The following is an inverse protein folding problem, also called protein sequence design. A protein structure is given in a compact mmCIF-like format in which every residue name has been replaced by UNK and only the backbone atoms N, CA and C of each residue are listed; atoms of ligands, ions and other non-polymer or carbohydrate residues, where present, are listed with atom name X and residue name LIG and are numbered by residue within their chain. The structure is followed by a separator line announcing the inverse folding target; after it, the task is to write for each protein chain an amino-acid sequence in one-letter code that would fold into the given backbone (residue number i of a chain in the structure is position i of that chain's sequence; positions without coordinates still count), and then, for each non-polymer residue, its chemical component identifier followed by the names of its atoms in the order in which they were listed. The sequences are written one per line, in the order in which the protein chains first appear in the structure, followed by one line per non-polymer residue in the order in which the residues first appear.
data_IF_096752036719
#
_entry.id   IF_096752036719
#
_cell.length_a   1.000
_cell.length_b   1.000
_cell.length_c   1.000
_cell.angle_alpha   90.00
_cell.angle_beta   90.00
_cell.angle_gamma   90.00
#
_symmetry.space_group_name_H-M   'P 1'
#
loop_
_entity.id
_entity.type
_entity.pdbx_description
1 polymer ?
#
# COMPACT_ATOMS: atom_id res chain seq x y z
N UNK A 1 35.05 3.35 -14.48
CA UNK A 1 35.41 4.74 -14.40
C UNK A 1 34.61 4.74 -12.69
N UNK A 2 36.03 5.57 -11.45
CA UNK A 2 35.73 5.65 -10.58
C UNK A 2 35.20 7.07 -10.28
N UNK A 3 34.12 7.34 -9.56
CA UNK A 3 33.51 8.66 -9.09
C UNK A 3 34.45 8.89 -7.46
N UNK A 4 34.45 10.17 -7.67
CA UNK A 4 35.97 10.90 -7.04
C UNK A 4 35.14 10.56 -5.71
N UNK A 5 35.93 10.24 -4.72
CA UNK A 5 35.60 9.97 -3.03
C UNK A 5 35.44 11.85 -2.54
N UNK A 6 34.72 12.47 -2.84
CA UNK A 6 34.27 13.54 -2.61
C UNK A 6 32.47 13.82 -1.60
N UNK A 7 32.03 12.80 -1.27
CA UNK A 7 30.62 12.83 -0.74
C UNK A 7 30.71 12.20 0.59
N UNK A 8 30.13 13.38 1.47
CA UNK A 8 30.35 12.90 2.97
C UNK A 8 28.98 11.75 2.83
N UNK A 9 28.17 11.53 2.39
CA UNK A 9 26.97 10.51 2.15
C UNK A 9 26.49 10.21 0.73
N UNK A 10 26.54 8.79 0.61
CA UNK A 10 25.89 8.20 -0.70
C UNK A 10 25.39 7.07 -0.75
N UNK A 11 24.02 6.86 -1.24
CA UNK A 11 23.40 5.86 -1.06
C UNK A 11 23.39 4.89 -2.55
N UNK A 12 22.74 3.93 -2.46
CA UNK A 12 22.70 2.98 -3.51
C UNK A 12 22.25 3.48 -4.95
N UNK A 13 23.03 3.15 -6.08
CA UNK A 13 21.98 3.73 -7.52
C UNK A 13 20.84 2.63 -7.56
N UNK A 14 19.48 3.53 -7.79
CA UNK A 14 18.57 2.75 -8.13
C UNK A 14 18.27 3.48 -9.65
N UNK A 15 17.38 2.71 -10.22
CA UNK A 15 17.09 3.74 -11.57
C UNK A 15 18.05 4.60 -12.46
N UNK A 16 19.61 3.99 -12.33
CA UNK A 16 20.33 5.13 -12.71
C UNK A 16 21.13 6.38 -12.03
N UNK A 17 20.19 6.44 -11.25
CA UNK A 17 20.77 7.81 -10.34
C UNK A 17 21.10 7.13 -8.64
N UNK A 18 21.63 8.04 -8.03
CA UNK A 18 22.36 7.69 -6.60
C UNK A 18 21.79 9.09 -6.31
N UNK A 19 21.43 9.22 -4.76
CA UNK A 19 21.18 10.66 -3.88
C UNK A 19 22.74 10.48 -3.11
N UNK A 20 23.05 11.59 -3.01
CA UNK A 20 24.53 11.76 -2.79
C UNK A 20 24.40 13.09 -1.86
N UNK A 21 25.15 13.83 -0.61
CA UNK A 21 25.27 14.85 0.00
C UNK A 21 27.19 15.39 0.15
N UNK A 22 27.30 16.45 -0.19
CA UNK A 22 28.72 16.93 0.02
C UNK A 22 28.20 17.75 1.43
N UNK A 23 27.38 17.73 2.65
CA UNK A 23 27.07 18.06 3.53
C UNK A 23 27.50 17.08 4.75
N UNK A 24 27.87 16.90 5.38
CA UNK A 24 28.99 16.06 6.94
C UNK A 24 27.90 16.55 8.09
N UNK A 25 26.82 17.57 7.66
CA UNK A 25 26.03 17.67 9.05
C UNK A 25 24.83 16.63 8.85
N UNK A 26 24.84 15.70 9.87
CA UNK A 26 23.70 15.04 9.80
C UNK A 26 22.19 15.32 10.06
N UNK A 27 22.07 16.70 10.41
CA UNK A 27 20.87 17.18 10.85
C UNK A 27 19.94 17.62 9.44
N UNK A 28 20.17 18.21 8.19
CA UNK A 28 19.37 18.30 7.36
C UNK A 28 20.74 18.53 5.81
N UNK A 29 21.19 17.11 5.81
CA UNK A 29 21.67 17.23 4.44
C UNK A 29 21.48 18.15 3.33
N UNK A 30 22.45 18.37 2.32
CA UNK A 30 21.38 19.02 1.47
C UNK A 30 22.10 17.81 -0.02
N UNK A 31 21.06 17.54 -0.20
CA UNK A 31 21.10 16.48 -1.37
C UNK A 31 20.90 16.67 -2.51
N UNK A 32 21.77 16.37 -3.92
CA UNK A 32 21.48 16.08 -5.26
C UNK A 32 21.68 14.34 -5.76
N UNK A 33 21.27 14.24 -6.82
CA UNK A 33 21.23 12.88 -7.15
C UNK A 33 22.51 13.11 -8.44
N UNK A 34 23.08 11.62 -8.75
CA UNK A 34 24.09 12.02 -9.70
C UNK A 34 23.63 10.47 -10.52
N UNK A 35 24.27 10.69 -11.86
CA UNK A 35 24.14 9.26 -12.61
C UNK A 35 25.17 8.51 -12.28
N UNK A 36 25.44 7.64 -13.25
CA UNK A 36 26.79 6.58 -13.08
C UNK A 36 27.82 6.67 -13.32
N UNK A 37 27.63 7.73 -14.08
CA UNK A 37 28.52 8.64 -14.32
C UNK A 37 29.46 9.43 -13.54
N UNK A 38 29.15 9.76 -12.30
CA UNK A 38 28.99 10.71 -11.38
C UNK A 38 28.58 12.68 -11.93
N UNK A 39 27.73 12.30 -13.08
CA UNK A 39 27.64 13.85 -13.31
C UNK A 39 26.19 14.12 -12.16
N UNK A 40 25.78 15.29 -12.10
CA UNK A 40 24.81 16.05 -11.12
C UNK A 40 23.75 15.79 -12.36
N UNK A 41 22.67 15.19 -11.93
CA UNK A 41 21.49 14.94 -12.34
C UNK A 41 20.81 16.32 -11.94
N UNK A 42 20.33 16.20 -10.88
CA UNK A 42 19.86 17.74 -10.54
C UNK A 42 20.09 17.90 -8.87
N UNK A 43 19.94 18.94 -8.43
CA UNK A 43 20.00 19.10 -6.94
C UNK A 43 19.00 19.49 -6.03
N UNK A 44 19.01 18.95 -4.86
CA UNK A 44 17.68 19.95 -4.42
C UNK A 44 17.65 20.87 -3.66
N UNK A 45 16.14 21.84 -3.57
CA UNK A 45 16.44 22.86 -3.08
C UNK A 45 16.58 22.62 -1.53
N UNK A 46 17.40 24.03 -1.14
CA UNK A 46 17.48 24.18 0.71
C UNK A 46 16.24 23.98 1.46
N UNK A 47 14.90 24.24 0.86
CA UNK A 47 13.63 24.19 1.65
C UNK A 47 13.14 22.48 1.17
N UNK A 48 13.70 21.50 0.95
CA UNK A 48 13.31 19.82 0.57
C UNK A 48 14.35 18.92 1.44
N UNK A 49 13.69 17.92 1.55
CA UNK A 49 14.15 17.21 2.32
C UNK A 49 14.00 15.63 1.58
N UNK A 50 14.78 15.00 1.60
CA UNK A 50 14.44 13.37 0.96
C UNK A 50 13.81 12.59 2.42
N UNK A 51 12.80 11.98 1.67
CA UNK A 51 11.70 11.16 2.15
C UNK A 51 12.30 9.77 2.12
N UNK A 52 12.57 9.31 0.81
CA UNK A 52 13.26 8.42 0.39
C UNK A 52 14.86 8.63 -0.14
N UNK A 53 15.27 7.18 0.19
CA UNK A 53 16.80 7.77 0.15
C UNK A 53 17.16 7.03 -2.14
N UNK A 54 15.71 6.57 -2.42
CA UNK A 54 16.26 5.98 -3.67
C UNK A 54 14.95 6.08 -4.66
N UNK A 55 14.81 5.97 -5.75
CA UNK A 55 13.49 5.57 -6.83
C UNK A 55 12.70 4.48 -6.47
N UNK A 56 11.74 4.72 -6.41
CA UNK A 56 11.16 3.76 -7.22
C UNK A 56 9.95 3.54 -7.66
N UNK A 57 9.70 2.72 -8.93
CA UNK A 57 9.14 3.39 -10.07
C UNK A 57 8.94 4.52 -10.94
N UNK A 58 10.27 5.01 -10.46
CA UNK A 58 10.33 6.68 -11.59
C UNK A 58 10.36 8.21 -10.71
N UNK A 59 9.53 7.14 -9.46
CA UNK A 59 9.86 8.46 -8.51
C UNK A 59 10.37 8.48 -7.10
N UNK A 60 10.68 9.80 -6.81
CA UNK A 60 11.24 9.60 -5.14
C UNK A 60 10.54 10.55 -4.07
N UNK A 61 9.87 10.13 -2.77
CA UNK A 61 9.23 11.44 -2.27
C UNK A 61 10.32 12.83 -1.78
N UNK A 62 10.06 14.00 -1.49
CA UNK A 62 10.75 14.91 -0.89
C UNK A 62 9.37 14.96 0.28
N UNK A 63 10.24 16.01 1.14
CA UNK A 63 9.70 16.50 2.30
C UNK A 63 9.64 18.17 1.81
N UNK A 64 8.76 18.65 1.46
CA UNK A 64 8.52 20.02 1.63
C UNK A 64 7.73 20.91 2.37
N UNK A 65 8.18 22.21 2.63
CA UNK A 65 7.30 23.11 3.71
C UNK A 65 5.61 23.15 3.59
N UNK A 66 5.50 22.54 2.21
CA UNK A 66 3.93 22.70 1.84
C UNK A 66 3.32 20.99 2.14
N UNK A 67 4.12 20.19 2.17
CA UNK A 67 3.86 18.57 2.36
C UNK A 67 4.68 18.02 1.69
N UNK A 68 4.69 16.19 1.64
CA UNK A 68 4.98 15.89 0.87
C UNK A 68 5.07 15.90 -0.73
N UNK A 69 5.89 15.59 -1.39
CA UNK A 69 5.60 15.75 -2.46
C UNK A 69 6.81 14.43 -3.46
N UNK A 70 6.54 14.08 -4.81
CA UNK A 70 7.55 13.45 -5.59
C UNK A 70 7.55 14.24 -6.62
N UNK A 71 9.13 13.57 -7.05
CA UNK A 71 9.82 14.24 -7.79
C UNK A 71 10.26 12.98 -8.83
N UNK A 72 10.44 13.11 -10.17
CA UNK A 72 10.59 12.26 -10.93
C UNK A 72 12.17 11.86 -11.12
N UNK A 73 12.31 10.92 -11.90
CA UNK A 73 14.31 10.88 -12.19
C UNK A 73 14.75 12.25 -13.01
N UNK A 74 14.45 13.50 -13.36
CA UNK A 74 14.33 14.72 -13.59
C UNK A 74 14.37 15.71 -12.90
N UNK A 75 14.23 15.34 -11.90
CA UNK A 75 14.27 16.32 -10.92
C UNK A 75 12.41 17.20 -10.66
N UNK A 76 11.86 16.72 -11.61
CA UNK A 76 10.93 17.68 -11.97
C UNK A 76 9.53 17.04 -10.99
N UNK A 77 8.67 17.83 -10.19
CA UNK A 77 7.43 17.73 -9.60
C UNK A 77 6.28 16.59 -10.39
N UNK A 78 6.12 15.92 -9.97
CA UNK A 78 4.60 15.14 -9.70
C UNK A 78 3.49 15.51 -10.04
N UNK A 79 3.31 16.89 -10.70
CA UNK A 79 2.29 17.91 -10.52
C UNK A 79 2.48 19.04 -9.26
N UNK A 80 1.56 19.70 -8.80
CA UNK A 80 1.91 20.71 -8.14
C UNK A 80 0.72 20.22 -6.61
N UNK A 81 0.73 18.81 -5.92
CA UNK A 81 0.20 18.79 -5.60
C UNK A 81 1.08 17.88 -4.32
N UNK A 82 0.89 18.41 -2.88
CA UNK A 82 1.49 18.46 -1.83
C UNK A 82 0.13 17.34 -0.83
N UNK A 83 0.75 16.46 -0.22
CA UNK A 83 0.33 15.55 0.74
C UNK A 83 1.10 15.46 2.60
N UNK A 84 0.17 15.57 3.17
CA UNK A 84 0.45 15.22 4.12
C UNK A 84 1.22 14.08 4.72
N UNK A 85 0.96 13.01 3.98
CA UNK A 85 1.82 11.59 4.04
C UNK A 85 1.34 10.88 2.28
N UNK A 86 2.58 10.33 2.14
CA UNK A 86 2.44 9.23 0.88
C UNK A 86 3.32 8.15 0.46
N UNK A 87 2.65 6.59 0.41
CA UNK A 87 3.72 5.98 0.10
C UNK A 87 4.47 6.16 -1.15
N UNK A 88 5.89 5.60 -1.25
CA UNK A 88 6.70 5.60 -2.33
C UNK A 88 5.45 4.74 -3.38
N UNK A 89 5.71 4.42 -4.61
CA UNK A 89 5.30 4.48 -5.84
C UNK A 89 5.48 2.17 -5.36
N UNK A 90 4.05 1.73 -5.50
CA UNK A 90 4.27 0.14 -5.64
C UNK A 90 2.82 -0.69 -6.81
N UNK A 91 3.45 -1.06 -7.87
CA UNK A 91 2.31 -1.61 -8.62
C UNK A 91 1.98 -0.57 -9.24
N UNK A 92 2.56 0.56 -10.06
CA UNK A 92 1.98 1.68 -10.47
C UNK A 92 1.42 2.82 -9.72
N UNK A 93 1.43 2.57 -8.18
CA UNK A 93 0.53 3.42 -7.36
C UNK A 93 1.31 4.01 -5.95
N UNK A 94 0.67 5.09 -5.69
CA UNK A 94 1.40 5.54 -4.61
C UNK A 94 0.15 6.01 -3.38
N UNK A 95 -0.13 5.11 -2.44
CA UNK A 95 -0.86 5.54 -1.37
C UNK A 95 -0.91 7.63 -1.00
N UNK A 96 -1.48 8.24 -1.00
CA UNK A 96 -1.37 9.73 -0.76
C UNK A 96 -2.82 9.97 0.32
N UNK A 97 -2.60 10.31 1.43
CA UNK A 97 -3.03 11.44 2.29
C UNK A 97 -3.11 12.58 2.49
N UNK A 98 -4.24 12.80 2.33
CA UNK A 98 -4.85 14.73 2.18
C UNK A 98 -5.03 14.93 3.97
N UNK A 99 -5.41 16.25 4.48
CA UNK A 99 -5.88 16.44 5.30
C UNK A 99 -6.83 18.11 5.21
N UNK A 100 -8.25 17.44 5.21
CA UNK A 100 -9.04 18.76 5.37
C UNK A 100 -9.56 18.46 6.24
N UNK A 101 -10.02 19.92 7.16
CA UNK A 101 -10.74 20.15 8.31
C UNK A 101 -10.33 19.41 9.39
N UNK A 102 -9.30 19.15 9.50
CA UNK A 102 -8.87 18.27 10.48
C UNK A 102 -9.21 16.46 10.24
N UNK A 103 -9.81 16.19 9.02
CA UNK A 103 -9.89 14.64 8.78
C UNK A 103 -9.07 14.25 7.49
N UNK A 104 -8.18 12.84 8.38
CA UNK A 104 -7.86 12.61 6.87
C UNK A 104 -7.99 11.38 5.91
N UNK A 105 -7.86 11.86 4.56
CA UNK A 105 -8.64 10.86 3.33
C UNK A 105 -7.53 10.44 2.54
N UNK A 106 -7.85 9.05 2.50
CA UNK A 106 -6.74 8.93 1.50
C UNK A 106 -7.58 8.02 0.30
N UNK A 107 -6.41 7.96 -0.75
CA UNK A 107 -6.48 7.63 -1.95
C UNK A 107 -5.04 6.89 -2.93
N UNK A 108 -5.20 6.73 -4.02
CA UNK A 108 -4.06 5.92 -4.95
C UNK A 108 -3.50 7.02 -5.72
N UNK A 109 -2.61 7.64 -5.73
CA UNK A 109 -2.61 8.56 -7.19
C UNK A 109 -1.10 7.48 -8.32
N UNK A 110 -1.62 7.75 -9.55
CA UNK A 110 -0.94 6.88 -10.52
C UNK A 110 0.36 7.99 -10.67
N UNK A 111 1.09 7.03 -11.95
CA UNK A 111 2.31 7.66 -12.30
C UNK A 111 2.07 9.23 -13.43
N UNK A 112 0.96 9.51 -13.57
CA UNK A 112 0.60 10.94 -14.08
C UNK A 112 0.08 12.01 -13.22
N UNK A 113 0.02 11.76 -11.97
CA UNK A 113 -0.39 12.73 -10.80
C UNK A 113 -1.63 12.74 -10.69
N UNK A 114 -2.90 11.40 -10.91
CA UNK A 114 -4.12 11.51 -11.38
C UNK A 114 -4.37 10.67 -9.95
N UNK A 115 -5.27 10.97 -9.62
CA UNK A 115 -6.11 9.44 -8.37
C UNK A 115 -6.39 8.53 -9.06
N UNK A 116 -6.19 7.49 -8.79
CA UNK A 116 -6.59 6.33 -9.58
C UNK A 116 -7.48 5.73 -8.61
N UNK A 117 -7.24 5.43 -7.25
CA UNK A 117 -8.28 5.51 -6.22
C UNK A 117 -8.62 7.06 -5.07
N UNK A 118 -9.78 7.06 -5.24
CA UNK A 118 -10.10 8.41 -5.30
C UNK A 118 -9.43 9.02 -3.50
N UNK A 119 -9.40 10.21 -3.39
CA UNK A 119 -8.98 10.74 -1.73
C UNK A 119 -10.84 10.54 -0.62
N UNK A 120 -11.28 9.55 -0.68
CA UNK A 120 -12.81 9.46 -0.22
C UNK A 120 -12.76 8.63 1.14
N UNK A 121 -11.75 7.74 1.51
CA UNK A 121 -11.62 6.87 2.33
C UNK A 121 -10.54 7.34 3.66
N UNK A 122 -11.23 6.97 4.91
CA UNK A 122 -10.36 7.63 5.98
C UNK A 122 -9.19 6.43 6.30
N UNK A 123 -9.11 4.98 5.16
CA UNK A 123 -7.85 4.45 4.98
C UNK A 123 -7.87 3.61 4.16
N UNK A 124 -6.24 3.44 3.57
CA UNK A 124 -6.21 2.27 2.48
C UNK A 124 -4.60 1.96 2.46
N UNK A 125 -4.74 0.61 2.64
CA UNK A 125 -3.71 -0.41 2.64
C UNK A 125 -2.46 0.06 2.77
N UNK A 126 -1.42 0.11 2.53
CA UNK A 126 0.00 0.38 2.04
C UNK A 126 0.06 -0.06 1.07
N UNK A 127 1.07 0.89 -0.53
CA UNK A 127 0.96 0.78 -1.76
C UNK A 127 1.81 -0.80 -2.24
N UNK A 128 2.58 -1.25 -0.99
CA UNK A 128 3.83 -2.07 -1.21
C UNK A 128 2.67 -3.39 -1.18
N UNK A 129 1.43 -3.42 -0.36
CA UNK A 129 0.28 -4.32 -0.61
C UNK A 129 -0.10 -4.92 -1.67
N UNK A 130 -0.22 -4.09 -2.27
CA UNK A 130 -0.91 -4.21 -3.89
C UNK A 130 0.31 -5.03 -4.64
N UNK A 131 1.02 -5.19 -4.70
CA UNK A 131 2.24 -6.28 -4.79
C UNK A 131 2.13 -7.83 -5.30
N UNK A 132 1.06 -7.88 -3.64
CA UNK A 132 1.20 -9.06 -3.09
C UNK A 132 -0.10 -9.83 -3.29
N UNK A 133 -1.16 -8.89 -3.16
CA UNK A 133 -2.07 -9.38 -3.30
C UNK A 133 -3.17 -9.20 -4.46
N UNK A 134 -2.52 -9.24 -5.92
CA UNK A 134 -3.06 -9.12 -7.37
C UNK A 134 -3.51 -7.45 -7.19
N UNK A 135 -2.82 -6.41 -7.11
CA UNK A 135 -3.35 -5.12 -7.33
C UNK A 135 -4.58 -4.55 -6.52
N UNK A 136 -4.89 -4.72 -5.24
CA UNK A 136 -5.81 -4.80 -4.46
C UNK A 136 -5.67 -4.07 -2.67
N UNK A 137 -6.74 -2.92 -2.50
CA UNK A 137 -6.40 -2.45 -1.14
C UNK A 137 -7.29 -2.68 -0.33
N UNK A 138 -7.16 -2.89 0.58
CA UNK A 138 -8.14 -2.96 1.31
C UNK A 138 -8.50 -1.30 1.99
N UNK A 139 -9.80 -0.97 1.96
CA UNK A 139 -10.40 0.44 2.38
C UNK A 139 -11.34 0.30 3.53
N UNK A 140 -11.04 1.71 4.23
CA UNK A 140 -12.37 2.19 5.21
C UNK A 140 -12.82 3.10 4.75
N UNK A 141 -14.35 2.95 4.79
CA UNK A 141 -14.96 4.14 4.19
C UNK A 141 -16.57 3.83 5.27
N UNK A 142 -16.50 5.44 6.53
CA UNK A 142 -17.68 5.28 7.13
C UNK A 142 -17.37 4.19 8.28
N UNK A 143 -16.42 3.92 8.44
CA UNK A 143 -16.66 2.65 9.44
C UNK A 143 -16.28 1.56 8.94
N UNK A 144 -16.55 1.62 7.89
CA UNK A 144 -16.89 0.23 7.42
C UNK A 144 -15.46 -0.21 6.44
N UNK A 145 -15.21 -1.64 6.44
CA UNK A 145 -14.23 -2.34 5.60
C UNK A 145 -14.95 -2.72 4.29
N UNK A 146 -14.15 -2.32 3.21
CA UNK A 146 -13.91 -3.06 1.62
C UNK A 146 -12.89 -3.36 1.15
N UNK A 147 -12.86 -3.51 -0.13
CA UNK A 147 -11.96 -3.76 -1.11
C UNK A 147 -12.03 -3.47 -2.64
N UNK A 148 -10.56 -2.57 -3.06
CA UNK A 148 -10.99 -1.77 -4.27
C UNK A 148 -9.71 -2.57 -5.28
N UNK A 149 -9.66 -2.71 -6.16
CA UNK A 149 -8.84 -3.09 -7.33
C UNK A 149 -8.08 -1.52 -7.72
N UNK A 150 -6.82 -1.59 -8.68
CA UNK A 150 -5.45 -0.49 -8.43
C UNK A 150 -7.11 0.56 -9.61
N UNK A 151 -7.60 0.56 -9.94
CA UNK A 151 -8.75 1.22 -11.55
C UNK A 151 -9.94 1.62 -10.24
N UNK A 152 -10.14 2.03 -9.27
CA UNK A 152 -11.19 2.00 -8.06
C UNK A 152 -11.79 0.99 -8.46
N UNK A 153 -12.05 -0.13 -9.17
CA UNK A 153 -13.27 -1.49 -9.07
C UNK A 153 -13.60 -1.72 -7.65
N UNK A 154 -14.74 -1.35 -7.04
CA UNK A 154 -14.97 -2.04 -6.44
C UNK A 154 -15.32 -3.60 -6.13
N UNK A 155 -14.57 -4.20 -5.36
CA UNK A 155 -14.53 -5.62 -5.17
C UNK A 155 -15.34 -6.51 -4.07
N UNK A 156 -15.23 -5.51 -3.08
CA UNK A 156 -15.76 -5.83 -2.00
C UNK A 156 -16.58 -4.56 -1.45
N UNK A 157 -17.76 -4.28 -1.36
CA UNK A 157 -18.59 -2.90 -1.01
C UNK A 157 -17.80 -2.29 0.30
N UNK A 158 -17.49 -1.36 0.95
CA UNK A 158 -17.59 -1.01 2.61
C UNK A 158 -18.53 -1.03 3.21
N UNK A 159 -18.98 -2.28 4.01
CA UNK A 159 -20.03 -2.55 4.35
C UNK A 159 -19.94 -3.09 5.35
N UNK A 160 -18.79 -4.13 5.64
CA UNK A 160 -17.86 -5.18 6.43
C UNK A 160 -17.69 -4.28 7.68
N UNK A 161 -17.77 -4.97 9.06
CA UNK A 161 -17.48 -4.77 10.12
C UNK A 161 -15.78 -4.84 10.03
N UNK A 162 -15.60 -5.70 9.45
CA UNK A 162 -14.30 -6.70 9.08
C UNK A 162 -14.00 -7.14 7.58
N UNK A 163 -13.17 -7.17 6.96
CA UNK A 163 -12.66 -7.49 5.42
C UNK A 163 -11.16 -8.28 6.35
N UNK A 164 -10.69 -9.54 6.41
CA UNK A 164 -9.70 -10.45 6.28
C UNK A 164 -8.50 -10.14 5.63
N UNK A 165 -7.45 -9.22 6.29
CA UNK A 165 -6.67 -8.93 4.68
C UNK A 165 -4.89 -9.15 5.48
N UNK A 166 -4.11 -10.21 5.43
CA UNK A 166 -3.48 -10.17 6.50
C UNK A 166 -2.07 -9.36 5.60
N UNK A 167 -1.22 -8.81 6.83
CA UNK A 167 -0.27 -7.57 6.40
C UNK A 167 0.90 -7.92 6.23
N UNK A 168 1.04 -9.14 5.83
CA UNK A 168 2.49 -9.88 5.46
C UNK A 168 1.76 -11.13 5.12
N UNK A 169 2.08 -11.63 3.18
CA UNK A 169 1.53 -12.73 3.02
C UNK A 169 2.97 -13.89 3.48
N UNK A 170 2.39 -14.72 4.39
CA UNK A 170 3.62 -15.72 3.86
C UNK A 170 2.94 -16.26 1.85
N UNK A 171 4.20 -16.55 1.71
CA UNK A 171 3.92 -17.15 -0.05
C UNK A 171 2.48 -17.55 -0.37
N UNK A 172 2.17 -18.53 0.51
CA UNK A 172 0.68 -19.40 0.36
C UNK A 172 -0.90 -19.40 0.37
N UNK A 173 -0.82 -18.10 1.13
CA UNK A 173 -1.77 -16.93 1.88
C UNK A 173 -2.66 -16.56 0.51
N UNK A 174 -1.96 -16.01 -0.42
CA UNK A 174 -2.38 -14.91 -1.38
C UNK A 174 -3.79 -15.48 -1.81
N UNK A 175 -5.22 -14.54 -1.19
CA UNK A 175 -6.36 -14.89 -1.69
C UNK A 175 -6.64 -16.42 -1.78
N UNK A 176 -6.38 -17.45 -0.98
CA UNK A 176 -7.04 -18.80 -0.66
C UNK A 176 -8.06 -19.10 -1.27
N UNK A 177 -8.08 -19.98 -2.47
CA UNK A 177 -9.43 -20.41 -3.03
C UNK A 177 -10.05 -18.99 -3.76
N UNK A 178 -9.83 -17.75 -3.98
CA UNK A 178 -10.26 -16.43 -4.69
C UNK A 178 -10.98 -15.95 -3.69
N UNK A 179 -10.96 -16.20 -2.54
CA UNK A 179 -12.30 -15.86 -1.06
C UNK A 179 -11.14 -14.48 -0.41
N UNK A 180 -11.81 -13.88 0.63
CA UNK A 180 -11.80 -13.20 1.53
C UNK A 180 -12.51 -13.55 3.02
N UNK A 181 -12.12 -13.38 4.04
CA UNK A 181 -13.10 -13.50 4.98
C UNK A 181 -13.72 -12.29 5.40
N UNK A 182 -15.33 -12.55 5.85
CA UNK A 182 -15.63 -10.98 5.76
C UNK A 182 -16.34 -10.99 7.02
N UNK A 183 -16.14 -10.24 8.00
CA UNK A 183 -17.23 -9.86 9.31
C UNK A 183 -18.60 -9.03 9.15
N UNK A 184 -19.35 -9.52 9.69
CA UNK A 184 -21.29 -8.98 9.49
C UNK A 184 -21.72 -9.50 10.40
N UNK A 185 -22.48 -8.36 11.37
CA UNK A 185 -23.16 -8.49 12.42
C UNK A 185 -22.11 -9.84 13.63
N UNK A 186 -21.35 -9.56 13.72
CA UNK A 186 -20.47 -10.45 14.37
C UNK A 186 -19.84 -11.66 14.27
N UNK A 187 -20.56 -11.65 13.50
CA UNK A 187 -19.67 -13.59 12.84
C UNK A 187 -18.78 -12.89 11.62
N UNK A 188 -18.68 -13.96 11.59
CA UNK A 188 -17.25 -14.14 10.21
C UNK A 188 -18.16 -15.24 9.01
N UNK A 189 -17.62 -15.21 7.63
CA UNK A 189 -17.69 -15.59 6.39
C UNK A 189 -17.12 -15.40 5.29
N UNK A 190 -17.43 -15.80 4.04
CA UNK A 190 -16.24 -16.08 3.00
C UNK A 190 -17.28 -14.85 1.84
N UNK A 191 -16.68 -14.04 1.21
CA UNK A 191 -17.31 -13.58 -0.43
C UNK A 191 -15.83 -14.15 -1.17
N UNK A 192 -16.38 -14.27 -2.70
CA UNK A 192 -15.18 -14.35 -3.42
C UNK A 192 -14.78 -13.16 -4.16
N UNK A 193 -13.84 -13.17 -5.22
CA UNK A 193 -13.36 -11.99 -5.84
C UNK A 193 -14.56 -11.19 -6.58
N UNK A 194 -15.62 -11.17 -6.36
CA UNK A 194 -16.94 -10.70 -7.49
C UNK A 194 -17.66 -10.17 -5.99
N UNK A 195 -17.16 -9.93 -4.48
CA UNK A 195 -18.01 -9.95 -3.64
C UNK A 195 -18.98 -10.42 -3.03
N UNK A 196 -19.18 -11.50 -3.95
CA UNK A 196 -20.62 -12.04 -3.74
C UNK A 196 -20.13 -13.07 -2.28
N UNK A 197 -21.01 -13.14 -1.25
CA UNK A 197 -21.00 -14.09 -0.46
C UNK A 197 -21.30 -16.07 -0.67
N UNK A 198 -20.09 -16.70 -0.59
CA UNK A 198 -20.06 -17.61 -0.95
C UNK A 198 -20.49 -18.79 0.32
N UNK A 199 -19.86 -18.13 1.16
CA UNK A 199 -20.15 -19.11 3.07
C UNK A 199 -20.72 -17.80 3.55
N UNK A 200 -22.22 -17.64 4.22
CA UNK A 200 -22.62 -17.13 4.96
C UNK A 200 -21.79 -16.52 6.21
N UNK A 201 -22.25 -15.23 7.16
CA UNK A 201 -21.33 -15.39 8.31
C UNK A 201 -22.23 -15.95 8.81
N UNK A 202 -21.72 -16.45 9.83
CA UNK A 202 -22.31 -17.50 10.98
C UNK A 202 -21.29 -18.02 12.04
N UNK A 203 -19.90 -17.97 11.66
CA UNK A 203 -18.63 -18.25 12.56
C UNK A 203 -18.59 -17.70 13.24
N UNK A 204 -17.75 -18.33 14.65
CA UNK A 204 -17.35 -16.45 15.63
C UNK A 204 -16.00 -16.50 15.32
N UNK A 205 -14.88 -17.43 14.86
CA UNK A 205 -13.80 -17.16 14.16
C UNK A 205 -13.66 -18.50 13.03
N UNK A 206 -12.49 -17.81 11.59
CA UNK A 206 -12.44 -18.03 10.72
C UNK A 206 -11.25 -18.10 10.64
N UNK A 207 -10.12 -18.58 9.90
CA UNK A 207 -9.03 -19.03 9.49
C UNK A 207 -9.20 -19.52 7.67
N UNK A 208 -8.26 -18.80 7.04
CA UNK A 208 -7.96 -19.42 5.36
C UNK A 208 -7.55 -20.77 5.61
N UNK A 209 -8.26 -21.02 4.31
CA UNK A 209 -8.26 -22.16 3.03
C UNK A 209 -6.99 -22.72 3.30
N UNK A 210 -6.87 -23.93 3.24
CA UNK A 210 -5.32 -24.68 3.83
C UNK A 210 -5.72 -25.73 2.90
N UNK A 211 -5.15 -26.77 1.65
CA UNK A 211 -5.31 -27.84 1.15
C UNK A 211 -7.00 -28.01 1.42
N UNK A 212 -7.75 -27.11 1.05
CA UNK A 212 -9.35 -26.74 0.38
C UNK A 212 -10.17 -26.89 1.70
N UNK A 213 -9.73 -26.80 2.92
CA UNK A 213 -10.32 -26.93 4.14
C UNK A 213 -10.02 -25.10 4.99
N UNK A 214 -10.87 -24.62 5.39
CA UNK A 214 -11.11 -23.89 6.57
C UNK A 214 -11.54 -24.30 8.04
N UNK A 215 -10.51 -23.64 8.71
CA UNK A 215 -10.41 -23.82 10.54
C UNK A 215 -11.72 -23.24 10.77
N UNK A 216 -12.75 -23.13 11.36
CA UNK A 216 -13.86 -22.33 11.97
C UNK A 216 -14.15 -22.89 13.48
N UNK A 217 -14.83 -22.02 14.25
CA UNK A 217 -14.89 -21.72 15.39
C UNK A 217 -17.25 -21.81 15.20
N UNK A 218 -17.63 -22.54 15.47
CA UNK A 218 -19.00 -22.52 15.72
C UNK A 218 -19.84 -23.35 16.76
N UNK A 219 -20.14 -22.23 17.69
CA UNK A 219 -21.28 -22.16 19.02
C UNK A 219 -19.97 -22.95 20.03
N UNK A 220 -18.97 -22.11 20.18
CA UNK A 220 -17.76 -22.57 20.88
C UNK A 220 -16.62 -24.06 20.52
N UNK A 221 -16.91 -24.84 19.94
CA UNK A 221 -16.70 -25.76 19.16
C UNK A 221 -15.64 -25.49 17.42
N UNK A 222 -14.71 -26.22 17.53
CA UNK A 222 -13.88 -26.19 16.27
C UNK A 222 -14.21 -27.02 15.56
N UNK A 223 -13.96 -26.94 13.73
CA UNK A 223 -14.20 -27.85 13.08
C UNK A 223 -13.59 -27.12 11.66
N UNK A 224 -13.54 -28.46 10.79
CA UNK A 224 -13.15 -27.38 9.62
C UNK A 224 -14.66 -27.22 8.32
N UNK A 225 -14.28 -26.86 7.79
CA UNK A 225 -15.54 -26.14 6.38
C UNK A 225 -14.74 -26.56 5.15
N UNK A 226 -15.49 -27.26 4.26
CA UNK A 226 -14.44 -27.33 2.85
C UNK A 226 -14.75 -25.96 1.78
N UNK A 227 -14.19 -25.53 0.50
CA UNK A 227 -14.78 -24.61 0.00
C UNK A 227 -16.48 -24.58 -0.16
N UNK A 228 -17.24 -25.09 -0.19
CA UNK A 228 -18.68 -25.28 -0.07
C UNK A 228 -19.26 -25.12 0.70
N UNK A 229 -18.37 -24.31 2.32
CA UNK A 229 -19.25 -24.02 3.38
C UNK A 229 -19.95 -25.60 4.35
N UNK A 230 -19.28 -26.86 3.99
CA UNK A 230 -19.74 -27.88 4.18
C UNK A 230 -19.02 -28.43 5.28
N UNK A 231 -19.47 -28.31 6.64
CA UNK A 231 -19.05 -28.40 7.85
C UNK A 231 -18.58 -29.71 8.23
N UNK A 232 -17.37 -30.35 8.74
CA UNK A 232 -17.12 -31.72 9.46
C UNK A 232 -16.48 -31.24 10.90
N UNK A 233 -17.75 -31.74 11.96
CA UNK A 233 -17.66 -31.93 13.41
C UNK A 233 -16.96 -33.25 13.34
N UNK A 234 -16.26 -33.48 14.63
CA UNK A 234 -16.07 -34.68 15.38
C UNK A 234 -17.15 -34.59 16.01
N UNK A 235 -17.81 -36.16 15.83
CA UNK A 235 -19.00 -36.50 17.09
C UNK A 235 -18.35 -36.62 18.28
#
# INVERSE_FOLDING_TARGET
MLIPFQYAQVNDFREGLASVSMDFSTLNPRWQFINRQGETAFILSDRHQLVDLHFQEGFVRIRTPEGIAFLNTKGELLGQIYFKDADPFANGLARVTYEENGKRRMGCLDNRGRLAVPAIYEFVSPSAYATYWGALYKVQKDGRWGVVDTRHKEIIPAEFEDVYFPPFPPATLGLADDRLAVKKDGKWGFVNRRGKLVIAPKYEQIYDFIDGYARVQYQGQWGYIDAKGTAYFED
#
